data_IF_387401994516
#
_entry.id   IF_387401994516
#
_cell.length_a   1.000
_cell.length_b   1.000
_cell.length_c   1.000
_cell.angle_alpha   90.00
_cell.angle_beta   90.00
_cell.angle_gamma   90.00
#
_symmetry.space_group_name_H-M   'P 1'
#
loop_
_entity.id
_entity.type
_entity.pdbx_description
1 polymer ?
#
# COMPACT_ATOMS: atom_id res chain seq x y z
N UNK A 1 33.46 12.77 19.50
CA UNK A 1 31.57 13.25 20.05
C UNK A 1 30.99 13.32 19.48
N UNK A 2 31.20 14.59 18.87
CA UNK A 2 30.36 15.43 17.83
C UNK A 2 30.49 14.71 16.33
N UNK A 3 31.47 14.42 15.79
CA UNK A 3 31.59 13.44 14.32
C UNK A 3 30.96 12.31 14.26
N UNK A 4 30.95 11.52 15.63
CA UNK A 4 30.37 10.06 16.03
C UNK A 4 28.67 10.35 16.08
N UNK A 5 27.92 11.52 16.29
CA UNK A 5 26.48 11.83 16.41
C UNK A 5 26.58 12.04 14.69
N UNK A 6 26.99 12.81 13.79
CA UNK A 6 26.66 13.21 12.79
C UNK A 6 27.23 11.39 11.94
N UNK A 7 27.59 10.54 11.96
CA UNK A 7 27.63 9.77 11.31
C UNK A 7 26.51 8.75 11.53
N UNK A 8 25.87 8.64 12.92
CA UNK A 8 25.09 7.88 13.15
C UNK A 8 23.48 8.46 13.16
N UNK A 9 23.53 9.70 12.93
CA UNK A 9 21.84 10.35 12.13
C UNK A 9 21.53 10.25 10.64
N UNK A 10 22.82 10.62 9.75
CA UNK A 10 23.10 9.92 8.44
C UNK A 10 22.13 9.38 7.87
N UNK A 11 22.01 8.10 8.51
CA UNK A 11 21.25 6.79 7.59
C UNK A 11 19.99 7.09 7.67
N UNK A 12 19.35 7.94 8.79
CA UNK A 12 18.13 7.84 9.06
C UNK A 12 17.25 9.17 8.29
N UNK A 13 18.44 10.04 8.10
CA UNK A 13 18.02 11.47 7.58
C UNK A 13 17.84 10.81 5.44
N UNK A 14 18.35 10.19 5.39
CA UNK A 14 18.78 9.05 4.00
C UNK A 14 17.19 8.56 3.80
N UNK A 15 16.48 7.77 4.46
CA UNK A 15 15.42 6.92 4.51
C UNK A 15 14.30 7.83 4.41
N UNK A 16 14.34 8.60 5.33
CA UNK A 16 13.19 9.85 5.43
C UNK A 16 13.01 11.01 4.32
N UNK A 17 14.40 11.07 3.95
CA UNK A 17 13.88 11.84 2.01
C UNK A 17 13.82 11.13 0.93
N UNK A 18 13.83 9.94 1.19
CA UNK A 18 13.43 8.64 0.16
C UNK A 18 12.14 8.24 0.43
N UNK A 19 11.69 8.54 1.56
CA UNK A 19 10.41 7.32 2.05
C UNK A 19 9.34 8.16 0.93
N UNK A 20 8.75 7.75 0.02
CA UNK A 20 7.44 8.25 -0.36
C UNK A 20 6.01 7.12 0.57
N UNK A 21 5.06 7.99 -0.06
CA UNK A 21 3.71 7.24 0.79
C UNK A 21 2.44 7.82 -0.21
N UNK A 22 1.28 6.88 -0.15
CA UNK A 22 0.09 7.04 -0.38
C UNK A 22 -0.98 6.33 -0.21
N UNK A 23 -1.83 7.47 -0.20
CA UNK A 23 -3.52 6.84 0.90
C UNK A 23 -4.29 6.67 0.02
N UNK A 24 -5.25 5.67 -0.13
CA UNK A 24 -6.33 5.28 -0.79
C UNK A 24 -7.62 5.01 -0.04
N UNK A 25 -8.79 5.65 0.01
CA UNK A 25 -10.00 5.56 0.15
C UNK A 25 -10.78 4.70 -0.60
N UNK A 26 -11.54 4.14 -0.76
CA UNK A 26 -12.93 3.64 -1.26
C UNK A 26 -13.94 2.72 -0.77
N UNK A 27 -14.93 2.41 -1.50
CA UNK A 27 -15.63 1.78 -1.42
C UNK A 27 -16.17 0.62 -2.40
N UNK A 28 -15.75 -0.54 -1.72
CA UNK A 28 -15.61 -2.37 -2.13
C UNK A 28 -17.07 -2.40 -2.47
N UNK A 29 -17.40 -3.20 -3.62
CA UNK A 29 -18.85 -3.41 -4.44
C UNK A 29 -18.61 -4.68 -5.15
N UNK A 30 -19.72 -5.54 -5.18
CA UNK A 30 -20.10 -6.71 -5.88
C UNK A 30 -21.35 -6.83 -6.20
N UNK A 31 -21.33 -6.34 -7.67
CA UNK A 31 -22.34 -6.07 -8.03
C UNK A 31 -22.99 -4.65 -7.58
N UNK A 32 -23.92 -4.69 -7.23
CA UNK A 32 -24.84 -4.12 -6.66
C UNK A 32 -24.65 -4.13 -4.79
N UNK A 33 -24.39 -4.78 -4.27
CA UNK A 33 -23.81 -5.12 -3.21
C UNK A 33 -22.82 -4.73 -2.53
N UNK A 34 -22.70 -3.47 -1.46
CA UNK A 34 -21.52 -3.68 -0.71
C UNK A 34 -20.76 -4.82 -0.23
N UNK A 35 -19.41 -4.87 -0.90
CA UNK A 35 -18.54 -5.99 -0.36
C UNK A 35 -18.13 -5.89 0.80
N UNK A 36 -18.37 -6.70 2.39
CA UNK A 36 -17.97 -6.72 3.38
C UNK A 36 -17.01 -7.48 4.13
N UNK A 37 -16.17 -7.62 4.80
CA UNK A 37 -14.83 -8.32 5.41
C UNK A 37 -14.51 -8.93 4.47
N UNK A 38 -14.13 -7.77 3.16
CA UNK A 38 -12.90 -8.33 2.14
C UNK A 38 -11.92 -7.47 2.07
N UNK A 39 -10.53 -8.73 2.16
CA UNK A 39 -9.50 -8.20 2.03
C UNK A 39 -9.00 -7.49 0.93
N UNK A 40 -8.07 -6.16 1.00
CA UNK A 40 -8.03 -5.17 0.09
C UNK A 40 -6.44 -4.99 0.43
N UNK A 41 -5.33 -4.87 -0.65
CA UNK A 41 -4.11 -4.75 -0.42
C UNK A 41 -3.47 -3.99 -1.25
N UNK A 42 -2.38 -3.04 -0.78
CA UNK A 42 -1.58 -2.05 -1.25
C UNK A 42 -0.48 -2.58 -1.47
N UNK A 43 -0.20 -2.80 -3.13
CA UNK A 43 1.51 -2.75 -3.44
C UNK A 43 2.03 -1.71 -4.42
N UNK A 44 3.30 -2.14 -4.39
CA UNK A 44 4.31 -0.80 -4.93
C UNK A 44 4.74 -1.72 -6.33
N UNK A 45 4.75 -1.80 -7.40
CA UNK A 45 4.83 -2.24 -8.72
C UNK A 45 5.93 -2.70 -8.66
N UNK A 46 6.72 -3.84 -8.76
CA UNK A 46 8.42 -3.81 -8.92
C UNK A 46 8.56 -4.43 -10.88
N UNK A 47 10.03 -3.68 -11.20
CA UNK A 47 10.08 -4.57 -12.42
C UNK A 47 10.78 -5.61 -12.32
N UNK A 48 10.25 -6.58 -13.24
CA UNK A 48 10.73 -7.95 -13.36
C UNK A 48 12.28 -8.22 -12.98
N UNK A 49 13.05 -9.17 -12.60
CA UNK A 49 12.01 -10.07 -12.16
C UNK A 49 12.11 -10.21 -10.62
N UNK A 50 11.68 -8.67 -10.08
CA UNK A 50 11.49 -9.07 -8.58
C UNK A 50 9.44 -8.52 -8.18
N UNK A 51 9.43 -9.84 -7.80
CA UNK A 51 8.14 -9.30 -7.02
C UNK A 51 7.02 -8.12 -6.65
N UNK A 52 6.37 -8.02 -6.57
CA UNK A 52 5.69 -6.60 -6.29
C UNK A 52 5.77 -6.33 -4.43
N UNK A 53 6.14 -5.16 -3.95
CA UNK A 53 6.21 -5.35 -2.46
C UNK A 53 5.20 -4.91 -1.68
N UNK A 54 4.43 -5.79 -1.01
CA UNK A 54 3.53 -5.36 0.10
C UNK A 54 3.69 -4.04 1.23
N UNK A 55 3.07 -2.85 0.69
CA UNK A 55 2.90 -1.36 1.50
C UNK A 55 1.68 -1.34 2.72
N UNK A 56 0.61 -2.31 2.41
CA UNK A 56 -0.42 -2.37 3.43
C UNK A 56 -1.36 -3.09 3.33
N UNK A 57 -2.37 -3.33 3.80
CA UNK A 57 -3.73 -4.67 4.16
C UNK A 57 -4.33 -3.86 5.16
N UNK A 58 -5.92 -3.90 4.56
CA UNK A 58 -6.76 -3.78 5.36
C UNK A 58 -8.35 -4.93 4.65
N UNK A 59 -8.82 -4.27 5.42
CA UNK A 59 -10.12 -5.25 5.41
C UNK A 59 -11.53 -4.02 5.17
N UNK A 60 -12.29 -4.72 4.63
CA UNK A 60 -13.54 -3.17 4.24
C UNK A 60 -14.64 -3.58 5.50
N UNK A 61 -15.18 -2.63 5.54
CA UNK A 61 -16.19 -2.60 6.76
C UNK A 61 -17.92 -3.00 6.10
N UNK A 62 -18.83 -2.77 7.11
CA UNK A 62 -19.96 -3.20 6.71
C UNK A 62 -20.74 -2.94 5.26
N UNK A 63 -20.40 -1.68 5.11
CA UNK A 63 -20.56 -0.84 4.06
C UNK A 63 -19.82 -0.58 2.70
N UNK A 64 -18.77 -1.87 3.09
CA UNK A 64 -17.43 -1.99 1.98
C UNK A 64 -16.45 -0.69 1.93
N UNK A 65 -16.31 -0.35 2.29
CA UNK A 65 -15.24 1.19 2.91
C UNK A 65 -14.38 0.73 3.52
N UNK A 66 -13.40 1.20 2.90
CA UNK A 66 -11.79 1.06 2.95
C UNK A 66 -11.23 1.81 3.30
N UNK A 67 -9.47 2.24 3.91
CA UNK A 67 -8.89 3.15 3.82
C UNK A 67 -7.45 2.00 4.24
N UNK A 68 -6.40 2.71 2.57
CA UNK A 68 -5.33 1.65 2.75
C UNK A 68 -4.02 3.05 2.73
N UNK A 69 -3.47 3.05 3.88
CA UNK A 69 -1.76 3.91 3.75
C UNK A 69 -0.78 3.70 4.00
N UNK A 70 0.03 3.84 2.77
CA UNK A 70 1.66 2.73 3.17
C UNK A 70 3.03 3.43 2.40
N UNK A 71 3.91 3.46 2.94
CA UNK A 71 5.40 3.93 2.46
C UNK A 71 6.41 3.34 2.22
N UNK A 72 7.24 3.77 1.27
CA UNK A 72 8.57 2.56 0.89
C UNK A 72 9.69 3.71 0.93
N UNK A 73 10.82 3.36 1.30
CA UNK A 73 11.77 3.76 0.76
C UNK A 73 12.19 3.94 -0.89
N UNK A 74 11.87 4.88 -1.38
CA UNK A 74 12.68 4.62 -3.23
C UNK A 74 13.15 6.21 -3.71
N UNK A 75 13.76 5.95 -4.51
CA UNK A 75 14.23 7.35 -5.70
C UNK A 75 13.33 7.80 -6.35
N UNK A 76 12.84 6.64 -7.30
CA UNK A 76 12.40 6.89 -8.17
C UNK A 76 10.45 6.85 -7.91
N UNK A 77 9.62 7.57 -8.78
CA UNK A 77 8.45 7.60 -8.26
C UNK A 77 7.52 6.03 -8.57
N UNK A 78 6.67 6.09 -7.44
CA UNK A 78 5.86 5.12 -6.65
C UNK A 78 5.06 4.86 -7.62
N UNK A 79 4.72 3.58 -7.93
CA UNK A 79 3.94 3.23 -8.92
C UNK A 79 2.86 1.69 -8.48
N UNK A 80 1.85 2.32 -7.11
CA UNK A 80 1.08 1.80 -6.60
C UNK A 80 0.01 0.94 -7.43
N UNK A 81 -0.03 -0.27 -6.93
CA UNK A 81 -1.13 -1.24 -7.18
C UNK A 81 -2.19 -1.84 -6.12
N UNK A 82 -3.89 -1.52 -6.09
CA UNK A 82 -4.74 -1.94 -5.19
C UNK A 82 -4.99 -3.02 -5.41
N UNK A 83 -4.85 -4.01 -4.87
CA UNK A 83 -4.91 -5.31 -5.17
C UNK A 83 -5.88 -6.00 -4.13
N UNK A 84 -7.58 -6.26 -5.22
CA UNK A 84 -8.43 -6.95 -4.69
C UNK A 84 -8.82 -8.49 -5.55
N UNK A 85 -8.92 -9.33 -4.60
CA UNK A 85 -9.40 -10.34 -4.88
C UNK A 85 -10.69 -10.78 -5.39
N UNK A 86 -11.32 -11.24 -6.67
CA UNK A 86 -12.59 -11.00 -7.05
C UNK A 86 -13.84 -11.91 -6.05
N UNK A 87 -14.45 -10.86 -6.37
CA UNK A 87 -15.70 -11.52 -5.84
C UNK A 87 -16.31 -12.56 -6.86
N UNK A 88 -16.52 -13.96 -6.59
CA UNK A 88 -17.08 -14.57 -7.68
C UNK A 88 -18.34 -14.69 -7.78
N UNK A 89 -19.00 -13.36 -8.56
CA UNK A 89 -20.20 -13.32 -8.99
C UNK A 89 -20.57 -14.81 -9.70
N UNK A 90 -21.78 -15.72 -9.15
CA UNK A 90 -22.68 -15.82 -9.71
C UNK A 90 -23.11 -15.30 -11.17
N UNK A 91 -22.67 -15.07 -12.37
CA UNK A 91 -23.34 -13.99 -12.99
C UNK A 91 -24.65 -14.93 -13.07
N UNK A 92 -25.62 -14.08 -13.00
CA UNK A 92 -27.42 -14.95 -12.87
C UNK A 92 -27.52 -14.82 -14.56
#
# INVERSE_FOLDING_TARGET
MRILLFLMSTPLVLDALLTQSVGIRGVLRCGRNSLKNHKVELYEKMKSPRSDALMATNTTDSEGLFYLGGSTSSVLPLSPVLVVKDCKGKVR
#
